data_IF_743015814842
#
_entry.id   IF_743015814842
#
_cell.length_a   1.000
_cell.length_b   1.000
_cell.length_c   1.000
_cell.angle_alpha   90.00
_cell.angle_beta   90.00
_cell.angle_gamma   90.00
#
_symmetry.space_group_name_H-M   'P 1'
#
loop_
_entity.id
_entity.type
_entity.pdbx_description
1 polymer ?
#
# COMPACT_ATOMS: atom_id res chain seq x y z
N UNK A 1 -9.70 4.11 -10.24
CA UNK A 1 -10.79 3.67 -9.30
C UNK A 1 -10.84 2.72 -9.01
N UNK A 2 -10.14 2.01 -7.73
CA UNK A 2 -10.47 0.41 -7.76
C UNK A 2 -11.75 -0.07 -6.82
N UNK A 3 -11.93 -1.12 -7.07
CA UNK A 3 -12.91 -1.74 -7.06
C UNK A 3 -12.93 -3.34 -5.71
N UNK A 4 -13.85 -3.57 -4.76
CA UNK A 4 -14.04 -4.81 -4.06
C UNK A 4 -14.23 -6.12 -4.87
N UNK A 5 -13.31 -7.37 -4.86
CA UNK A 5 -13.54 -8.06 -5.80
C UNK A 5 -14.79 -9.15 -5.28
N UNK A 6 -15.32 -8.48 -3.79
CA UNK A 6 -16.56 -9.62 -3.63
C UNK A 6 -17.64 -8.89 -3.65
N UNK A 7 -17.48 -7.61 -3.65
CA UNK A 7 -18.97 -6.96 -4.33
C UNK A 7 -18.66 -5.72 -4.85
N UNK A 8 -17.56 -5.52 -5.86
CA UNK A 8 -18.09 -4.53 -6.87
C UNK A 8 -17.84 -3.16 -6.65
N UNK A 9 -18.52 -3.07 -5.29
CA UNK A 9 -18.07 -1.66 -4.90
C UNK A 9 -16.93 -1.01 -4.60
N UNK A 10 -16.72 0.17 -4.56
CA UNK A 10 -15.43 0.88 -4.19
C UNK A 10 -14.52 0.74 -2.85
N UNK A 11 -13.54 0.62 -3.41
CA UNK A 11 -12.82 0.60 -2.01
C UNK A 11 -11.86 1.99 -1.81
N UNK A 12 -11.47 2.11 -0.84
CA UNK A 12 -11.18 3.07 -0.09
C UNK A 12 -9.72 3.31 0.95
N UNK A 13 -8.41 3.99 0.47
CA UNK A 13 -6.89 3.77 1.50
C UNK A 13 -7.93 4.30 2.70
N UNK A 14 -7.12 3.59 3.28
CA UNK A 14 -7.33 4.29 5.08
C UNK A 14 -5.81 4.80 5.29
N UNK A 15 -5.38 4.44 4.73
CA UNK A 15 -3.35 4.67 5.12
C UNK A 15 -2.35 4.71 3.82
N UNK A 16 -1.64 5.55 3.75
CA UNK A 16 -0.26 5.17 2.91
C UNK A 16 1.01 5.60 3.22
N UNK A 17 2.04 4.59 3.31
CA UNK A 17 2.98 4.95 4.39
C UNK A 17 4.10 5.02 2.94
N UNK A 18 4.68 5.98 2.27
CA UNK A 18 5.81 6.51 1.48
C UNK A 18 6.99 6.06 1.97
N UNK A 19 7.48 5.48 0.78
CA UNK A 19 9.25 4.87 1.31
C UNK A 19 10.03 5.26 -0.16
N UNK A 20 10.82 5.35 0.08
CA UNK A 20 12.54 5.51 -1.05
C UNK A 20 12.84 4.28 -0.96
N UNK A 21 13.31 3.48 -2.02
CA UNK A 21 14.93 2.31 -1.93
C UNK A 21 15.61 3.49 -1.64
N UNK A 22 16.64 3.44 -0.89
CA UNK A 22 17.80 3.83 -1.29
C UNK A 22 18.91 3.45 -2.41
N UNK A 23 18.41 2.07 -3.20
CA UNK A 23 18.97 1.46 -3.62
C UNK A 23 19.10 1.85 -6.07
N UNK A 24 16.97 2.49 -5.65
CA UNK A 24 16.81 2.46 -6.85
C UNK A 24 16.11 3.47 -6.87
N UNK A 25 15.97 4.32 -7.49
CA UNK A 25 14.76 5.51 -7.25
C UNK A 25 13.43 5.58 -7.85
N UNK A 26 12.86 4.37 -7.04
CA UNK A 26 11.64 4.12 -7.18
C UNK A 26 10.81 4.62 -5.98
N UNK A 27 9.59 5.22 -5.30
CA UNK A 27 8.71 5.38 -4.39
C UNK A 27 7.74 4.36 -4.55
N UNK A 28 8.04 3.84 -3.04
CA UNK A 28 7.30 2.76 -3.07
C UNK A 28 6.30 3.09 -1.88
N UNK A 29 4.99 2.95 -1.99
CA UNK A 29 3.58 3.61 -1.26
C UNK A 29 2.87 2.23 -1.07
N UNK A 30 3.30 1.70 0.71
CA UNK A 30 2.42 0.96 1.42
C UNK A 30 1.31 1.22 1.67
N UNK A 31 0.06 0.66 1.09
CA UNK A 31 -1.27 0.95 1.72
C UNK A 31 -2.40 0.19 1.98
N UNK A 32 -3.02 0.34 2.55
CA UNK A 32 -4.50 -0.21 3.68
C UNK A 32 -5.46 0.21 3.24
N UNK A 33 -6.22 -0.86 2.55
CA UNK A 33 -7.50 -0.28 1.44
C UNK A 33 -8.76 -1.21 2.55
N UNK A 34 -9.88 -0.29 2.35
CA UNK A 34 -10.98 -1.56 3.09
C UNK A 34 -12.65 -0.81 2.01
N UNK A 35 -13.24 -2.21 1.64
CA UNK A 35 -14.21 -1.81 1.17
C UNK A 35 -15.62 -1.61 2.74
N UNK A 36 -16.27 -0.27 1.91
CA UNK A 36 -17.03 0.36 3.17
C UNK A 36 -18.19 -0.48 3.28
N UNK A 37 -18.72 -1.03 2.32
CA UNK A 37 -20.06 -1.74 1.66
C UNK A 37 -20.11 -3.11 2.41
N UNK A 38 -19.40 -3.72 1.90
CA UNK A 38 -18.62 -5.56 2.66
C UNK A 38 -17.52 -5.85 3.85
N UNK A 39 -16.86 -4.21 4.22
CA UNK A 39 -16.14 -4.82 5.10
C UNK A 39 -14.25 -5.66 4.65
N UNK A 40 -14.39 -5.48 3.32
CA UNK A 40 -13.54 -6.81 3.26
C UNK A 40 -12.09 -5.83 2.75
N UNK A 41 -10.53 -5.95 3.72
CA UNK A 41 -9.74 -5.25 3.61
C UNK A 41 -8.50 -5.95 2.41
N UNK A 42 -8.25 -4.92 2.19
CA UNK A 42 -6.57 -5.10 1.49
C UNK A 42 -5.19 -4.79 1.91
N UNK A 43 -4.48 -4.91 1.44
CA UNK A 43 -2.82 -4.28 1.14
C UNK A 43 -2.69 -3.82 -0.33
N UNK A 44 -2.50 -2.70 0.32
CA UNK A 44 -1.91 -2.29 -1.62
C UNK A 44 -0.71 -1.82 -1.58
N UNK A 45 0.26 -2.10 -2.65
CA UNK A 45 1.57 -2.13 -3.16
C UNK A 45 1.80 -1.00 -4.54
N UNK A 46 1.84 0.64 -4.09
CA UNK A 46 2.03 1.28 -5.04
C UNK A 46 3.65 1.63 -5.55
N UNK A 47 3.84 1.81 -6.27
CA UNK A 47 5.55 1.76 -7.06
C UNK A 47 5.65 2.23 -8.18
N UNK A 48 5.73 3.86 -8.08
CA UNK A 48 6.05 5.22 -8.83
C UNK A 48 7.55 5.05 -9.30
N UNK A 49 8.08 4.44 -10.37
CA UNK A 49 9.23 4.62 -11.34
C UNK A 49 9.24 5.83 -11.74
N UNK A 50 9.46 6.79 -11.42
CA UNK A 50 8.91 8.64 -11.93
C UNK A 50 10.83 8.68 -12.14
N UNK A 51 11.61 7.84 -11.62
CA UNK A 51 12.73 8.45 -12.09
C UNK A 51 13.76 7.34 -12.87
N UNK A 52 12.85 6.75 -13.62
CA UNK A 52 13.92 5.94 -15.27
C UNK A 52 12.63 7.22 -16.05
N UNK A 53 13.86 8.24 -16.65
CA UNK A 53 13.05 9.18 -17.60
C UNK A 53 12.71 8.50 -19.02
N UNK A 54 12.51 7.08 -18.94
CA UNK A 54 12.23 6.30 -20.52
C UNK A 54 10.88 5.41 -20.03
N UNK A 55 10.23 5.37 -18.91
CA UNK A 55 9.19 4.52 -18.07
C UNK A 55 8.47 5.07 -17.44
N UNK A 56 7.84 6.37 -17.14
CA UNK A 56 6.66 6.97 -15.87
C UNK A 56 5.64 5.74 -15.94
N UNK A 57 5.93 4.67 -15.25
CA UNK A 57 4.70 3.76 -14.93
C UNK A 57 4.46 3.45 -13.74
N UNK A 58 3.27 3.46 -13.28
CA UNK A 58 2.86 3.96 -11.93
C UNK A 58 1.91 2.32 -11.99
N UNK A 59 3.02 1.62 -11.11
CA UNK A 59 2.28 0.58 -10.55
C UNK A 59 1.29 0.03 -9.54
N UNK A 60 0.39 -0.74 -9.74
CA UNK A 60 -0.30 -0.76 -8.26
C UNK A 60 -1.32 -2.24 -8.17
N UNK A 61 -0.34 -3.28 -7.05
CA UNK A 61 -0.41 -4.44 -6.67
C UNK A 61 -1.24 -4.20 -5.77
N UNK A 62 -2.12 -5.38 -5.83
CA UNK A 62 -3.37 -5.36 -4.42
C UNK A 62 -3.77 -6.64 -3.57
N UNK A 63 -3.63 -6.80 -2.71
CA UNK A 63 -4.20 -8.24 -1.84
C UNK A 63 -4.76 -8.62 -0.75
N UNK A 64 -5.66 -9.13 -0.85
CA UNK A 64 -6.89 -9.48 0.08
C UNK A 64 -6.42 -10.06 1.47
N UNK A 65 -6.56 -8.84 2.71
CA UNK A 65 -5.55 -9.29 3.32
C UNK A 65 -6.46 -9.74 5.12
N UNK A 66 -5.94 -10.50 5.78
CA UNK A 66 -7.02 -11.15 6.85
C UNK A 66 -7.17 -9.80 7.74
N UNK A 67 -8.46 -10.06 8.53
CA UNK A 67 -8.48 -8.93 9.44
C UNK A 67 -7.74 -8.76 10.15
N UNK A 68 -7.79 -9.67 11.01
CA UNK A 68 -6.97 -9.76 12.26
C UNK A 68 -5.29 -8.85 11.84
N UNK A 69 -4.72 -9.46 11.04
CA UNK A 69 -3.37 -8.88 10.67
C UNK A 69 -3.52 -7.87 9.63
N UNK A 70 -4.60 -7.04 9.34
CA UNK A 70 -4.57 -6.02 8.63
C UNK A 70 -4.95 -4.74 9.42
N UNK A 71 -6.33 -5.00 10.85
CA UNK A 71 -5.98 -4.30 11.70
C UNK A 71 -4.48 -3.78 12.86
N UNK A 72 -3.92 -5.46 13.16
CA UNK A 72 -2.69 -4.74 13.76
C UNK A 72 -1.52 -4.00 13.14
N UNK A 73 -1.46 -4.51 11.55
CA UNK A 73 -0.68 -3.63 10.73
C UNK A 73 -1.02 -2.26 10.51
N UNK A 74 -1.91 -2.03 10.57
CA UNK A 74 -2.82 -0.74 10.38
C UNK A 74 -2.34 0.22 11.92
N UNK A 75 -2.92 -0.46 12.78
CA UNK A 75 -2.60 0.08 14.08
C UNK A 75 -1.08 0.83 14.55
N UNK A 76 -0.24 -0.29 13.67
CA UNK A 76 1.54 0.08 13.71
C UNK A 76 2.00 0.96 13.16
N UNK A 77 1.23 0.52 12.05
CA UNK A 77 1.42 2.22 11.23
C UNK A 77 1.41 3.44 11.20
N UNK A 78 0.21 3.72 12.01
CA UNK A 78 -0.63 4.68 12.67
C UNK A 78 -0.03 5.35 13.41
N UNK A 79 1.13 4.91 14.05
CA UNK A 79 2.20 5.60 14.67
C UNK A 79 3.39 6.20 14.25
N UNK A 80 3.15 6.50 13.03
CA UNK A 80 4.01 6.88 12.24
C UNK A 80 3.74 8.55 12.48
N UNK A 81 4.39 9.37 12.69
CA UNK A 81 3.82 11.18 12.70
C UNK A 81 3.84 11.70 11.30
N UNK A 82 4.58 11.33 10.59
CA UNK A 82 4.81 11.83 8.79
C UNK A 82 5.02 10.42 7.92
N UNK A 83 3.31 9.96 7.39
CA UNK A 83 3.76 9.14 6.68
C UNK A 83 3.17 9.13 5.61
N UNK A 84 3.81 10.45 4.98
CA UNK A 84 3.50 10.77 3.54
C UNK A 84 5.22 11.36 3.20
N UNK A 85 6.11 11.62 3.99
CA UNK A 85 7.42 11.91 3.77
C UNK A 85 8.53 10.67 3.30
N UNK A 86 9.09 10.42 2.68
CA UNK A 86 9.51 8.59 2.37
C UNK A 86 11.13 8.87 3.06
N UNK A 87 11.41 10.43 3.38
CA UNK A 87 12.76 11.07 4.51
C UNK A 87 12.38 10.56 5.76
N UNK A 88 11.07 10.33 6.49
CA UNK A 88 10.83 9.89 7.67
C UNK A 88 11.79 8.74 8.14
N UNK A 89 12.54 8.89 9.12
CA UNK A 89 13.24 7.81 10.21
C UNK A 89 12.58 6.82 11.00
N UNK A 90 11.42 6.92 11.14
CA UNK A 90 10.49 6.67 12.51
C UNK A 90 10.60 4.69 11.93
N UNK A 91 10.62 3.75 13.37
CA UNK A 91 10.64 2.64 13.51
C UNK A 91 9.36 1.90 11.95
N UNK A 92 8.19 2.65 11.78
CA UNK A 92 7.57 2.08 10.96
C UNK A 92 8.02 2.10 9.54
N UNK A 93 8.78 3.37 9.26
CA UNK A 93 9.51 3.42 7.52
C UNK A 93 10.54 2.21 7.60
N UNK A 94 11.13 2.18 8.95
CA UNK A 94 12.41 1.19 9.12
C UNK A 94 12.23 -0.20 9.02
N UNK A 95 10.85 -0.19 9.35
CA UNK A 95 10.52 -1.97 9.52
C UNK A 95 9.20 -1.74 8.43
N UNK A 96 8.51 -1.22 7.89
CA UNK A 96 7.75 -1.53 6.67
C UNK A 96 8.33 -2.32 5.81
N UNK A 97 7.52 -3.41 5.30
CA UNK A 97 8.42 -4.94 4.75
C UNK A 97 6.75 -5.74 3.35
N UNK A 98 7.54 -6.06 2.63
CA UNK A 98 6.21 -6.22 1.52
C UNK A 98 5.95 -7.50 1.83
N UNK A 99 6.66 -8.65 2.73
CA UNK A 99 7.05 -9.75 3.21
C UNK A 99 5.25 -10.00 3.91
N UNK A 100 5.19 -8.69 4.67
CA UNK A 100 3.75 -8.07 5.58
C UNK A 100 1.97 -8.21 4.80
N UNK A 101 2.44 -7.76 3.52
CA UNK A 101 1.31 -7.24 2.50
C UNK A 101 1.16 -8.71 1.70
N UNK A 102 1.65 -9.62 1.45
CA UNK A 102 1.19 -10.69 0.47
C UNK A 102 -0.19 -11.13 1.03
N UNK A 103 -0.92 -11.45 0.18
CA UNK A 103 -2.56 -12.47 0.48
C UNK A 103 -3.29 -12.76 -0.64
N UNK A 104 -4.48 -13.40 -0.92
CA UNK A 104 -5.19 -13.56 -2.12
C UNK A 104 -4.82 -12.46 -3.34
N UNK A 105 -4.52 -12.65 -4.47
CA UNK A 105 -4.25 -11.35 -5.35
C UNK A 105 -5.72 -10.51 -5.45
N UNK A 106 -6.15 -9.47 -5.53
CA UNK A 106 -7.20 -9.23 -5.41
C UNK A 106 -7.34 -7.95 -6.81
N UNK A 107 -5.90 -6.86 -7.14
CA UNK A 107 -5.76 -6.13 -8.32
C UNK A 107 -4.22 -6.28 -8.54
N UNK A 108 -4.14 -5.54 -9.59
CA UNK A 108 -2.48 -5.47 -10.57
C UNK A 108 -3.40 -4.31 -11.68
N UNK A 109 -3.17 -2.55 -11.57
CA UNK A 109 -3.40 -1.68 -12.72
C UNK A 109 -1.76 -1.27 -13.11
N UNK A 110 -1.63 -1.10 -13.94
CA UNK A 110 -0.26 -0.25 -14.61
C UNK A 110 -0.96 1.16 -15.25
N UNK A 111 -0.54 2.25 -15.21
CA UNK A 111 -1.33 3.41 -15.78
C UNK A 111 0.24 4.35 -16.41
#
# INVERSE_FOLDING_TARGET
MMKCIKCEKEIRCKLSIATEEEDRPIEISYQWWVCENCGARYYGILEDSHVNMFDDRLLHKGYLAEELKWKESLAKALKCPDPQNPACKCEVHQNISPGGFFGEFAWYTYD
#
